data_IF_519065965792
#
_entry.id   IF_519065965792
#
_cell.length_a   1.000
_cell.length_b   1.000
_cell.length_c   1.000
_cell.angle_alpha   90.00
_cell.angle_beta   90.00
_cell.angle_gamma   90.00
#
_symmetry.space_group_name_H-M   'P 1'
#
loop_
_entity.id
_entity.type
_entity.pdbx_description
1 polymer ?
#
# COMPACT_ATOMS: atom_id res chain seq x y z
N UNK A 1 24.44 -6.62 -16.11
CA UNK A 1 23.96 -5.50 -14.58
C UNK A 1 22.98 -5.85 -14.00
N UNK A 2 21.57 -6.64 -14.62
CA UNK A 2 20.20 -6.74 -13.69
C UNK A 2 21.36 -7.84 -12.32
N UNK A 3 21.91 -8.97 -12.40
CA UNK A 3 21.90 -10.22 -11.87
C UNK A 3 23.28 -9.35 -10.37
N UNK A 4 23.97 -8.40 -10.72
CA UNK A 4 25.51 -8.14 -9.59
C UNK A 4 24.03 -7.10 -8.87
N UNK A 5 22.94 -6.18 -9.34
CA UNK A 5 22.60 -5.31 -8.29
C UNK A 5 21.04 -6.26 -7.14
N UNK A 6 20.80 -7.18 -7.80
CA UNK A 6 19.95 -8.22 -7.24
C UNK A 6 21.19 -8.97 -5.81
N UNK A 7 22.68 -9.43 -5.94
CA UNK A 7 23.58 -9.72 -5.15
C UNK A 7 23.59 -8.87 -4.34
N UNK A 8 24.42 -7.92 -4.83
CA UNK A 8 24.41 -6.71 -3.70
C UNK A 8 23.51 -6.49 -2.69
N UNK A 9 21.85 -6.59 -3.20
CA UNK A 9 20.73 -6.03 -2.28
C UNK A 9 20.40 -7.11 -1.82
N UNK A 10 21.07 -8.08 -1.96
CA UNK A 10 20.56 -9.77 -0.87
C UNK A 10 21.87 -9.52 0.31
N UNK A 11 22.92 -9.20 0.01
CA UNK A 11 24.52 -9.42 0.79
C UNK A 11 23.87 -7.81 1.78
N UNK A 12 23.77 -6.60 0.93
CA UNK A 12 23.61 -5.60 2.36
C UNK A 12 22.02 -5.95 3.48
N UNK A 13 21.20 -6.71 2.85
CA UNK A 13 20.17 -6.51 3.74
C UNK A 13 20.48 -7.74 4.85
N UNK A 14 21.39 -8.80 4.82
CA UNK A 14 21.65 -9.45 5.37
C UNK A 14 23.08 -9.32 6.22
N UNK A 15 23.71 -8.19 5.82
CA UNK A 15 24.65 -7.67 7.13
C UNK A 15 23.58 -6.65 7.61
N UNK A 16 22.91 -5.67 7.36
CA UNK A 16 21.89 -5.17 8.54
C UNK A 16 21.39 -6.41 9.28
N UNK A 17 20.87 -6.84 9.29
CA UNK A 17 20.13 -7.73 9.77
C UNK A 17 21.09 -8.28 10.59
N UNK A 18 22.42 -8.67 10.73
CA UNK A 18 23.45 -9.50 11.45
C UNK A 18 23.68 -8.15 12.39
N UNK A 19 23.49 -6.82 11.60
CA UNK A 19 24.39 -5.90 12.93
C UNK A 19 23.61 -5.28 13.79
N UNK A 20 22.12 -5.26 13.19
CA UNK A 20 20.95 -5.37 14.20
C UNK A 20 21.10 -6.52 15.23
N UNK A 21 21.16 -7.12 14.81
CA UNK A 21 21.02 -8.56 16.04
C UNK A 21 22.17 -8.49 16.99
N UNK A 22 23.29 -8.28 16.40
CA UNK A 22 24.13 -8.14 17.43
C UNK A 22 24.37 -7.06 18.18
N UNK A 23 23.81 -5.57 17.57
CA UNK A 23 23.38 -4.55 18.64
C UNK A 23 22.38 -5.02 19.63
N UNK A 24 21.04 -5.50 19.26
CA UNK A 24 20.13 -5.71 20.24
C UNK A 24 20.80 -6.66 21.30
N UNK A 25 21.45 -7.99 20.89
CA UNK A 25 22.20 -8.54 21.89
C UNK A 25 23.51 -8.12 22.71
N UNK A 26 24.03 -6.92 22.48
CA UNK A 26 24.57 -5.83 23.29
C UNK A 26 23.65 -5.46 24.25
N UNK A 27 22.69 -4.78 23.90
CA UNK A 27 22.15 -4.27 24.56
C UNK A 27 21.06 -4.66 25.69
N UNK A 28 20.98 -6.19 25.60
CA UNK A 28 20.47 -6.98 25.93
C UNK A 28 21.47 -7.43 27.04
N UNK A 29 22.84 -7.52 26.74
CA UNK A 29 23.79 -7.97 27.78
C UNK A 29 24.01 -6.84 28.89
N UNK A 30 23.69 -5.72 28.56
CA UNK A 30 23.80 -4.30 29.42
C UNK A 30 22.67 -4.30 30.06
N UNK A 31 21.39 -4.56 30.17
CA UNK A 31 20.48 -4.36 30.53
C UNK A 31 20.76 -5.29 31.58
N UNK A 32 20.72 -7.10 31.60
CA UNK A 32 20.61 -7.57 32.17
C UNK A 32 21.75 -7.56 33.14
N UNK A 33 22.94 -6.87 33.03
CA UNK A 33 23.87 -6.23 34.18
C UNK A 33 23.25 -5.65 34.92
N UNK A 34 22.26 -4.34 34.54
CA UNK A 34 22.08 -3.38 34.98
C UNK A 34 20.49 -3.91 35.98
N UNK A 35 19.92 -4.64 35.14
CA UNK A 35 18.37 -4.69 36.26
C UNK A 35 18.72 -5.21 37.68
N UNK A 36 18.91 -6.08 38.02
CA UNK A 36 19.54 -6.51 38.88
C UNK A 36 19.98 -5.58 39.77
N UNK A 37 20.53 -4.43 39.75
CA UNK A 37 21.12 -3.55 40.27
C UNK A 37 20.05 -2.21 40.78
N UNK A 38 19.16 -2.10 39.90
CA UNK A 38 17.63 -1.40 40.13
C UNK A 38 16.88 -1.25 41.33
N UNK A 39 16.04 -0.69 41.38
CA UNK A 39 15.26 -0.10 42.52
C UNK A 39 14.06 -0.36 41.99
N UNK A 40 12.94 -0.48 42.37
CA UNK A 40 13.19 -2.54 42.61
C UNK A 40 13.32 -3.26 41.56
N UNK A 41 14.58 -4.18 41.92
CA UNK A 41 14.91 -5.04 41.16
C UNK A 41 14.34 -5.79 39.81
N UNK A 42 14.84 -5.67 38.67
CA UNK A 42 14.22 -5.73 37.69
C UNK A 42 14.11 -7.23 37.38
N UNK A 43 13.54 -8.43 36.47
CA UNK A 43 13.86 -9.77 35.95
C UNK A 43 14.99 -8.99 35.01
N UNK A 44 15.81 -10.22 34.70
CA UNK A 44 16.51 -10.70 33.60
C UNK A 44 16.05 -11.37 32.05
N UNK A 45 16.12 -10.77 31.07
CA UNK A 45 15.54 -11.07 29.34
C UNK A 45 16.47 -11.98 29.04
N UNK A 46 15.36 -12.78 28.15
CA UNK A 46 16.04 -13.78 27.21
C UNK A 46 15.82 -13.34 25.83
N UNK A 47 17.14 -13.42 25.02
CA UNK A 47 17.16 -12.90 23.76
C UNK A 47 15.91 -13.51 22.90
N UNK A 48 15.55 -15.04 23.15
CA UNK A 48 14.26 -15.28 22.54
C UNK A 48 12.90 -14.52 22.84
N UNK A 49 12.72 -13.89 23.97
CA UNK A 49 12.11 -13.29 24.55
C UNK A 49 11.80 -11.61 23.59
N UNK A 50 13.10 -11.10 23.63
CA UNK A 50 13.20 -9.98 23.01
C UNK A 50 12.98 -10.30 21.61
N UNK A 51 12.98 -11.44 20.72
CA UNK A 51 12.48 -11.61 19.25
C UNK A 51 10.90 -11.46 19.25
N UNK A 52 10.49 -12.06 20.16
CA UNK A 52 8.54 -12.40 20.37
C UNK A 52 8.92 -10.81 20.41
N UNK A 53 8.95 -10.39 21.54
CA UNK A 53 8.48 -9.15 21.31
C UNK A 53 8.85 -8.12 20.62
N UNK A 54 9.62 -7.77 19.15
CA UNK A 54 9.79 -7.42 18.39
C UNK A 54 9.28 -7.78 17.31
N UNK A 55 8.49 -8.80 16.93
CA UNK A 55 7.74 -9.69 16.22
C UNK A 55 6.35 -9.38 15.99
N UNK A 56 5.94 -8.64 17.32
CA UNK A 56 4.64 -8.67 17.73
C UNK A 56 4.33 -6.60 18.28
N UNK A 57 5.45 -6.40 17.98
CA UNK A 57 5.65 -5.00 18.09
C UNK A 57 5.58 -4.56 19.29
N UNK A 58 5.91 -5.38 20.47
CA UNK A 58 6.04 -5.86 21.80
C UNK A 58 6.66 -5.02 22.73
N UNK A 59 7.05 -3.72 22.67
CA UNK A 59 8.42 -3.11 22.60
C UNK A 59 7.93 -3.26 24.52
N UNK A 60 7.48 -4.50 25.58
CA UNK A 60 7.75 -4.65 27.20
C UNK A 60 8.76 -4.49 27.51
N UNK A 61 9.71 -3.71 26.75
CA UNK A 61 11.20 -3.96 27.51
C UNK A 61 10.71 -2.00 28.12
N UNK A 62 9.45 -1.37 27.59
CA UNK A 62 8.96 0.14 27.74
C UNK A 62 7.95 0.05 28.97
N UNK A 63 7.89 -1.28 29.12
CA UNK A 63 6.90 -1.60 30.43
C UNK A 63 7.33 -0.75 32.14
N UNK A 64 8.80 -0.54 31.83
CA UNK A 64 9.64 -0.37 33.93
C UNK A 64 9.95 1.53 33.35
N UNK A 65 9.44 1.58 32.27
CA UNK A 65 9.27 3.42 31.87
C UNK A 65 7.89 4.15 32.97
N UNK A 66 8.77 4.46 33.66
CA UNK A 66 7.66 5.24 34.94
C UNK A 66 6.44 5.89 34.67
N UNK A 67 5.32 5.44 34.21
CA UNK A 67 3.66 6.07 33.69
C UNK A 67 2.89 4.84 33.73
N UNK A 68 3.31 4.04 34.14
CA UNK A 68 2.05 3.12 34.61
C UNK A 68 1.54 2.95 33.09
N UNK A 69 2.14 2.87 31.86
CA UNK A 69 1.40 2.78 30.52
C UNK A 69 0.70 1.44 29.98
N UNK A 70 1.48 0.24 30.87
CA UNK A 70 1.05 -1.12 30.72
C UNK A 70 -0.18 -1.25 31.79
N UNK A 71 -0.98 -0.36 32.14
CA UNK A 71 -2.11 -0.29 33.01
C UNK A 71 -3.26 0.06 32.17
N UNK A 72 -3.07 0.86 30.63
CA UNK A 72 -3.68 1.53 29.65
C UNK A 72 -4.15 0.04 28.52
N UNK A 73 -5.42 0.29 27.96
CA UNK A 73 -5.70 -1.37 27.46
C UNK A 73 -5.33 -1.28 26.21
N UNK A 74 -4.52 -0.46 25.84
CA UNK A 74 -3.96 -0.10 24.27
C UNK A 74 -2.25 -0.63 24.87
N UNK A 75 -1.73 -1.36 25.64
CA UNK A 75 -0.78 -1.99 25.80
C UNK A 75 -1.05 -3.62 25.86
N UNK A 76 -2.34 -4.25 26.00
CA UNK A 76 -2.40 -5.90 25.78
C UNK A 76 -2.89 -5.54 24.21
N UNK A 77 -2.15 -6.82 23.23
CA UNK A 77 -1.87 -7.21 22.17
C UNK A 77 -2.72 -7.29 21.34
N UNK A 78 -4.35 -8.15 21.88
CA UNK A 78 -5.42 -8.05 21.15
C UNK A 78 -6.25 -7.26 21.47
N UNK A 79 -6.26 -5.86 22.39
CA UNK A 79 -6.70 -4.93 22.37
C UNK A 79 -6.16 -3.97 20.66
N UNK A 80 -4.94 -3.81 20.83
CA UNK A 80 -3.79 -2.97 19.67
C UNK A 80 -4.12 -3.83 18.40
N UNK A 81 -4.21 -5.26 18.09
CA UNK A 81 -4.77 -5.93 17.17
C UNK A 81 -6.26 -5.67 16.67
N UNK A 82 -7.04 -5.43 17.59
CA UNK A 82 -8.62 -4.97 17.16
C UNK A 82 -8.77 -3.54 17.41
N UNK A 83 -7.81 -2.77 17.53
CA UNK A 83 -8.08 -1.43 17.27
C UNK A 83 -7.38 -1.12 16.02
N UNK A 84 -6.53 -1.62 15.54
CA UNK A 84 -5.89 -1.71 14.22
C UNK A 84 -6.86 -2.30 13.32
N UNK A 85 -7.37 -3.18 13.16
CA UNK A 85 -8.80 -3.80 12.77
C UNK A 85 -9.75 -2.74 11.96
N UNK A 86 -10.51 -2.32 13.36
CA UNK A 86 -11.29 -1.33 14.17
C UNK A 86 -10.77 0.19 12.96
N UNK A 87 -9.69 0.42 13.01
CA UNK A 87 -9.17 1.91 12.49
C UNK A 87 -9.19 1.52 11.00
N UNK A 88 -8.70 0.20 10.78
CA UNK A 88 -8.57 0.21 9.13
C UNK A 88 -9.96 0.11 8.45
N UNK A 89 -10.98 -0.34 9.31
CA UNK A 89 -12.33 -0.48 8.96
C UNK A 89 -12.92 0.76 8.77
N UNK A 90 -12.78 1.60 9.65
CA UNK A 90 -13.42 2.90 10.18
C UNK A 90 -12.69 3.66 8.95
N UNK A 91 -11.62 3.77 8.91
CA UNK A 91 -10.11 4.21 7.53
C UNK A 91 -11.10 3.86 6.16
N UNK A 92 -11.51 2.32 5.53
CA UNK A 92 -11.70 1.96 4.28
C UNK A 92 -12.96 2.64 3.93
N UNK A 93 -14.03 2.73 4.66
CA UNK A 93 -15.03 3.88 4.49
C UNK A 93 -15.29 5.26 4.10
N UNK A 94 -14.15 6.27 4.57
CA UNK A 94 -13.11 7.57 4.34
C UNK A 94 -12.59 7.10 2.81
N UNK A 95 -11.56 6.18 3.05
CA UNK A 95 -10.91 5.84 1.32
C UNK A 95 -12.01 5.78 0.12
N UNK A 96 -13.08 4.81 0.64
CA UNK A 96 -14.34 4.53 -0.47
C UNK A 96 -14.68 6.12 -1.39
N UNK A 97 -15.10 6.74 -0.13
CA UNK A 97 -15.60 8.39 -0.82
C UNK A 97 -14.07 8.75 -1.16
N UNK A 98 -13.17 9.06 -0.74
CA UNK A 98 -11.99 9.20 -1.65
C UNK A 98 -11.88 8.73 -2.83
N UNK A 99 -11.41 7.45 -2.84
CA UNK A 99 -11.51 6.75 -4.45
C UNK A 99 -12.39 7.52 -5.37
N UNK A 100 -13.34 7.65 -5.03
CA UNK A 100 -14.98 8.34 -5.91
C UNK A 100 -14.13 8.99 -6.23
N UNK A 101 -13.33 10.57 -5.42
CA UNK A 101 -12.60 11.65 -6.33
C UNK A 101 -11.55 11.23 -7.25
N UNK A 102 -10.75 10.46 -6.76
CA UNK A 102 -9.76 9.67 -7.38
C UNK A 102 -9.78 9.24 -8.72
N UNK A 103 -10.70 8.65 -8.77
CA UNK A 103 -10.82 7.85 -10.27
C UNK A 103 -11.29 8.70 -11.09
N UNK A 104 -12.33 9.27 -10.75
CA UNK A 104 -12.69 10.31 -11.50
C UNK A 104 -11.54 11.53 -12.30
N UNK A 105 -10.64 11.56 -11.32
CA UNK A 105 -9.47 12.32 -11.48
C UNK A 105 -8.27 11.87 -12.50
N UNK A 106 -8.25 10.34 -12.33
CA UNK A 106 -7.54 9.72 -13.19
C UNK A 106 -7.94 9.06 -14.45
N UNK A 107 -9.40 9.35 -14.54
CA UNK A 107 -10.32 9.03 -16.00
C UNK A 107 -9.82 10.97 -16.83
N UNK A 108 -9.84 11.66 -16.12
CA UNK A 108 -9.65 13.17 -16.38
C UNK A 108 -7.84 13.48 -16.80
N UNK A 109 -7.24 12.35 -16.09
CA UNK A 109 -6.05 13.00 -16.23
C UNK A 109 -5.87 12.26 -17.70
N UNK A 110 -6.35 10.94 -17.79
CA UNK A 110 -5.61 10.08 -18.89
C UNK A 110 -6.15 11.02 -20.56
N UNK A 111 -7.41 11.15 -19.88
CA UNK A 111 -8.11 11.51 -21.41
C UNK A 111 -7.53 13.24 -21.56
N UNK A 112 -7.03 14.15 -20.34
CA UNK A 112 -6.26 14.79 -20.88
C UNK A 112 -4.64 14.66 -21.77
N UNK A 113 -4.02 14.06 -20.85
CA UNK A 113 -2.92 13.42 -21.65
C UNK A 113 -3.07 12.83 -22.83
N UNK A 114 -3.79 12.00 -23.61
CA UNK A 114 -4.19 11.45 -24.96
C UNK A 114 -4.79 12.61 -25.87
N UNK A 115 -5.14 13.73 -25.32
CA UNK A 115 -5.82 15.06 -26.35
C UNK A 115 -4.99 15.73 -26.57
N UNK A 116 -3.74 16.26 -25.38
CA UNK A 116 -3.03 17.08 -25.35
C UNK A 116 -1.55 16.85 -26.26
N UNK A 117 -1.28 15.28 -26.34
CA UNK A 117 -0.04 14.89 -27.36
C UNK A 117 -0.65 14.75 -28.63
N UNK A 118 -1.78 14.83 -28.82
CA UNK A 118 -2.28 14.87 -30.19
C UNK A 118 -3.00 16.27 -30.86
N UNK A 119 -3.45 16.98 -29.99
CA UNK A 119 -3.38 18.09 -30.11
C UNK A 119 -2.10 18.81 -30.60
N UNK A 120 -0.93 18.56 -29.78
CA UNK A 120 0.81 19.25 -30.53
C UNK A 120 1.06 18.39 -31.63
N UNK A 121 0.59 17.14 -31.53
CA UNK A 121 0.94 16.38 -32.70
C UNK A 121 -0.28 17.29 -34.33
N UNK A 122 -0.77 17.67 -34.22
CA UNK A 122 -1.88 18.62 -35.40
C UNK A 122 -1.13 19.73 -35.27
N UNK A 123 -0.57 20.73 -34.55
CA UNK A 123 -0.19 22.18 -34.38
C UNK A 123 1.17 21.66 -35.31
N UNK A 124 2.05 21.20 -34.48
CA UNK A 124 3.45 20.92 -35.56
C UNK A 124 2.81 20.89 -37.01
N UNK A 125 2.04 19.63 -37.03
CA UNK A 125 1.56 19.38 -38.73
C UNK A 125 1.42 20.27 -39.40
N UNK A 126 0.57 21.44 -38.90
CA UNK A 126 0.05 22.50 -39.59
C UNK A 126 0.93 23.67 -39.68
N UNK A 127 2.60 23.49 -39.01
CA UNK A 127 3.01 24.43 -39.42
C UNK A 127 4.08 23.93 -39.83
N UNK A 128 4.26 22.62 -40.11
CA UNK A 128 5.73 21.88 -40.84
C UNK A 128 4.97 20.76 -40.67
N UNK A 129 4.61 20.07 -41.88
CA UNK A 129 3.95 18.68 -42.25
C UNK A 129 5.49 17.77 -42.47
N UNK A 130 6.79 17.87 -42.89
CA UNK A 130 8.02 17.66 -42.75
C UNK A 130 8.42 17.23 -41.31
N UNK A 131 7.68 17.53 -40.34
CA UNK A 131 8.64 17.59 -38.93
C UNK A 131 9.44 16.31 -38.81
N UNK A 132 10.32 16.00 -38.22
CA UNK A 132 11.24 14.46 -37.83
C UNK A 132 10.57 14.62 -36.35
N UNK A 133 9.93 15.50 -35.70
CA UNK A 133 9.45 15.63 -34.27
C UNK A 133 8.15 14.96 -34.13
N UNK A 134 7.25 15.15 -35.09
CA UNK A 134 6.17 14.27 -35.39
C UNK A 134 6.15 12.61 -35.52
N UNK A 135 7.29 12.41 -36.16
CA UNK A 135 7.51 10.94 -36.08
C UNK A 135 8.02 10.27 -34.14
N UNK A 136 8.74 11.09 -33.85
CA UNK A 136 8.71 11.34 -32.02
C UNK A 136 7.72 11.29 -31.43
N UNK A 137 6.88 12.24 -31.53
CA UNK A 137 5.43 11.88 -30.73
C UNK A 137 4.59 11.24 -31.14
N UNK A 138 4.58 10.67 -32.06
CA UNK A 138 3.66 9.74 -32.19
C UNK A 138 4.36 8.29 -31.81
N UNK A 139 5.79 7.98 -31.92
CA UNK A 139 5.95 7.02 -30.82
C UNK A 139 5.93 7.03 -29.33
N UNK A 140 6.18 8.25 -28.85
CA UNK A 140 5.59 8.57 -28.14
C UNK A 140 4.19 8.21 -27.52
N UNK A 141 3.60 8.85 -27.67
CA UNK A 141 2.14 8.35 -27.74
C UNK A 141 1.88 7.45 -27.75
N UNK A 142 2.17 6.47 -28.71
CA UNK A 142 1.87 4.90 -28.65
C UNK A 142 1.92 4.12 -27.37
N UNK A 143 3.73 4.61 -27.23
CA UNK A 143 3.92 3.74 -25.81
C UNK A 143 2.86 4.30 -24.61
N UNK A 144 2.37 5.94 -24.43
CA UNK A 144 1.87 6.48 -23.40
C UNK A 144 0.33 6.01 -23.65
N UNK A 145 -0.14 5.34 -24.58
CA UNK A 145 -1.76 5.13 -25.18
C UNK A 145 -1.83 3.86 -24.59
N UNK A 146 -0.29 2.82 -24.84
CA UNK A 146 -0.50 1.18 -24.50
C UNK A 146 -0.92 1.13 -22.91
N UNK A 147 -0.12 2.34 -22.43
CA UNK A 147 -0.56 2.60 -20.44
C UNK A 147 -1.58 2.87 -20.20
N UNK A 148 -2.68 3.87 -20.98
CA UNK A 148 -3.47 4.61 -20.97
C UNK A 148 -4.70 4.01 -21.28
N UNK A 149 -4.80 3.00 -22.06
CA UNK A 149 -5.59 1.75 -22.69
C UNK A 149 -5.82 0.77 -21.37
N UNK A 150 -4.93 0.17 -20.00
CA UNK A 150 -4.72 -0.60 -18.93
C UNK A 150 -5.79 0.43 -18.22
N UNK A 151 -5.21 1.60 -17.73
CA UNK A 151 -5.89 2.38 -17.49
C UNK A 151 -7.56 2.32 -17.23
N UNK A 152 -7.82 2.58 -18.24
CA UNK A 152 -9.02 2.49 -19.16
C UNK A 152 -9.72 1.16 -19.03
N UNK A 153 -9.27 0.21 -18.82
CA UNK A 153 -9.97 -1.32 -18.61
C UNK A 153 -9.76 -0.98 -17.48
N UNK A 154 -8.68 -0.78 -16.32
CA UNK A 154 -9.23 -1.03 -14.89
C UNK A 154 -10.14 0.20 -14.27
N UNK A 155 -10.12 1.18 -14.97
CA UNK A 155 -11.21 2.42 -14.42
C UNK A 155 -12.80 1.47 -15.03
N UNK A 156 -13.03 0.53 -15.89
CA UNK A 156 -14.16 0.37 -16.84
C UNK A 156 -14.87 -0.73 -15.24
N UNK A 157 -13.40 -1.31 -14.97
CA UNK A 157 -14.02 -2.73 -14.26
C UNK A 157 -14.33 -2.17 -12.52
N UNK A 158 -13.91 -0.93 -12.25
CA UNK A 158 -13.83 -0.22 -11.03
C UNK A 158 -15.31 0.54 -11.33
N UNK A 159 -16.21 0.87 -12.34
CA UNK A 159 -17.12 1.54 -12.75
C UNK A 159 -18.27 0.25 -12.49
N UNK A 160 -17.59 -0.92 -12.84
CA UNK A 160 -19.19 -2.02 -12.83
C UNK A 160 -18.79 -2.37 -11.57
N UNK A 161 -17.89 -2.06 -9.98
CA UNK A 161 -18.50 -2.68 -8.84
C UNK A 161 -19.89 -2.08 -8.33
N UNK A 162 -20.54 -2.84 -8.03
CA UNK A 162 -22.16 -2.57 -7.15
C UNK A 162 -22.18 -1.81 -6.33
N UNK A 163 -20.57 -0.90 -5.42
CA UNK A 163 -20.20 -0.27 -4.47
C UNK A 163 -20.09 0.99 -4.43
N UNK A 164 -19.84 1.24 -6.45
CA UNK A 164 -19.24 2.50 -6.99
C UNK A 164 -20.48 3.37 -7.01
N UNK A 165 -20.18 4.66 -6.15
CA UNK A 165 -21.28 5.92 -5.71
C UNK A 165 -20.42 7.43 -6.64
N UNK A 166 -19.33 6.85 -7.35
CA UNK A 166 -19.08 8.20 -7.86
C UNK A 166 -19.25 8.35 -9.42
N UNK A 167 -19.25 9.85 -10.13
CA UNK A 167 -19.49 9.92 -11.26
C UNK A 167 -19.00 8.90 -12.19
N UNK A 168 -19.77 8.35 -12.97
CA UNK A 168 -19.48 7.53 -14.43
C UNK A 168 -19.59 8.40 -15.40
N UNK A 169 -18.44 8.30 -16.55
CA UNK A 169 -18.29 9.30 -17.09
C UNK A 169 -19.13 8.91 -18.74
N UNK A 170 -20.00 9.69 -19.04
CA UNK A 170 -21.29 9.27 -20.39
C UNK A 170 -20.26 8.70 -21.03
N UNK A 171 -20.37 7.42 -21.58
CA UNK A 171 -20.04 6.68 -22.41
C UNK A 171 -20.11 7.01 -23.85
N UNK A 172 -18.84 7.63 -24.54
CA UNK A 172 -19.04 7.84 -25.64
C UNK A 172 -18.64 6.53 -26.42
N UNK A 173 -19.37 5.73 -26.64
CA UNK A 173 -18.97 4.30 -27.48
C UNK A 173 -18.18 4.53 -28.86
N UNK A 174 -16.78 4.23 -28.57
CA UNK A 174 -15.90 4.57 -29.53
C UNK A 174 -15.71 3.13 -30.25
N UNK A 175 -16.49 2.26 -30.89
CA UNK A 175 -16.42 1.20 -30.79
C UNK A 175 -14.75 0.30 -30.79
N UNK A 176 -14.27 0.06 -30.22
CA UNK A 176 -13.12 -0.50 -30.38
C UNK A 176 -12.93 -1.97 -30.66
N UNK A 177 -12.25 -2.58 -31.72
CA UNK A 177 -12.17 -4.04 -32.01
C UNK A 177 -12.13 -4.68 -31.00
N UNK A 178 -12.58 -6.18 -30.79
CA UNK A 178 -11.78 -6.98 -30.04
C UNK A 178 -10.63 -7.52 -29.96
N UNK A 179 -9.77 -6.89 -28.92
CA UNK A 179 -8.65 -8.09 -28.75
C UNK A 179 -8.79 -8.85 -27.34
N UNK A 180 -8.43 -10.02 -28.15
CA UNK A 180 -8.42 -11.37 -27.64
C UNK A 180 -7.63 -11.94 -26.45
N UNK A 181 -7.26 -11.50 -25.61
CA UNK A 181 -6.01 -12.07 -24.25
C UNK A 181 -6.99 -12.46 -23.07
N UNK A 182 -6.91 -13.74 -22.96
CA UNK A 182 -7.82 -14.49 -21.74
C UNK A 182 -7.19 -14.24 -20.47
N UNK A 183 -8.25 -13.47 -19.79
CA UNK A 183 -8.22 -13.51 -18.56
C UNK A 183 -8.30 -14.83 -17.67
N UNK A 184 -6.66 -14.85 -17.24
CA UNK A 184 -6.26 -15.98 -16.13
C UNK A 184 -7.41 -15.41 -14.55
N UNK A 185 -8.04 -16.06 -14.62
CA UNK A 185 -8.51 -15.31 -13.15
C UNK A 185 -8.08 -15.57 -11.62
N UNK A 186 -7.58 -14.73 -11.22
CA UNK A 186 -6.91 -14.78 -9.92
C UNK A 186 -8.12 -15.13 -8.97
N UNK A 187 -8.43 -16.63 -8.42
CA UNK A 187 -9.58 -16.52 -7.19
C UNK A 187 -9.70 -15.89 -6.00
N UNK A 188 -10.33 -15.04 -6.28
CA UNK A 188 -10.77 -14.12 -5.09
C UNK A 188 -11.21 -14.93 -3.86
N UNK A 189 -10.67 -15.26 -3.17
CA UNK A 189 -11.40 -16.35 -1.98
C UNK A 189 -11.55 -15.32 -1.18
N UNK A 190 -12.66 -14.94 -0.64
CA UNK A 190 -13.63 -13.85 -0.10
C UNK A 190 -13.22 -14.06 1.32
N UNK A 191 -12.81 -12.67 1.80
CA UNK A 191 -12.12 -12.82 2.74
C UNK A 191 -13.23 -12.76 4.31
N UNK A 192 -13.66 -14.12 4.34
CA UNK A 192 -15.01 -14.29 5.43
C UNK A 192 -14.67 -13.34 6.78
N UNK A 193 -13.48 -12.82 6.78
CA UNK A 193 -12.85 -12.55 8.15
C UNK A 193 -13.35 -11.16 8.09
N UNK A 194 -13.53 -10.28 6.94
CA UNK A 194 -14.16 -8.68 7.20
C UNK A 194 -15.65 -8.86 7.14
N UNK A 195 -16.66 -9.58 6.93
CA UNK A 195 -18.12 -9.69 6.73
C UNK A 195 -17.77 -9.85 8.71
N UNK A 196 -17.68 -10.46 9.19
CA UNK A 196 -17.32 -11.03 10.90
C UNK A 196 -17.06 -9.70 11.67
N UNK A 197 -16.34 -8.81 10.68
CA UNK A 197 -15.99 -7.22 11.26
C UNK A 197 -17.34 -6.37 11.79
N UNK A 198 -18.22 -6.12 10.40
CA UNK A 198 -19.02 -5.50 9.74
C UNK A 198 -20.38 -5.78 10.52
N UNK A 199 -20.36 -7.04 10.87
CA UNK A 199 -21.83 -7.50 11.67
C UNK A 199 -21.42 -6.93 13.48
N UNK A 200 -20.27 -7.41 13.85
CA UNK A 200 -19.56 -7.14 15.07
C UNK A 200 -19.88 -5.63 15.15
N UNK A 201 -19.20 -4.57 14.26
CA UNK A 201 -19.30 -3.39 14.44
C UNK A 201 -21.05 -2.60 14.70
N UNK A 202 -22.04 -3.32 13.70
CA UNK A 202 -23.36 -2.81 13.18
C UNK A 202 -23.81 -3.30 15.06
N UNK A 203 -23.58 -4.37 15.86
CA UNK A 203 -24.28 -4.54 16.97
C UNK A 203 -23.36 -3.73 18.24
N UNK A 204 -22.30 -3.16 18.22
CA UNK A 204 -21.79 -2.06 18.98
C UNK A 204 -22.31 -0.43 19.05
N UNK A 205 -23.22 -0.31 17.42
CA UNK A 205 -23.68 1.11 17.42
C UNK A 205 -25.05 1.16 18.15
N UNK A 206 -25.77 0.29 18.95
CA UNK A 206 -26.82 0.38 18.90
C UNK A 206 -26.82 -0.09 20.58
#
# INVERSE_FOLDING_TARGET
MIRDKRKCIGVTLTVTITRRSAAIQTALDKYNKLAPLQDPPLPVLDYSEVVGYVSLGEFSLLKHSRHHILTKPWTVSANREMAAKYFKLVRSHEEIVRLNVEIKRLQSWVEHEDRSILETIDSILADDPESLLVAELEEFYAKRHRININHHKHLQKTYALEGYMGEQPQMIVHSTVPDKDKDDGEDDEVNEEAVRLEDLVAHLML
#
